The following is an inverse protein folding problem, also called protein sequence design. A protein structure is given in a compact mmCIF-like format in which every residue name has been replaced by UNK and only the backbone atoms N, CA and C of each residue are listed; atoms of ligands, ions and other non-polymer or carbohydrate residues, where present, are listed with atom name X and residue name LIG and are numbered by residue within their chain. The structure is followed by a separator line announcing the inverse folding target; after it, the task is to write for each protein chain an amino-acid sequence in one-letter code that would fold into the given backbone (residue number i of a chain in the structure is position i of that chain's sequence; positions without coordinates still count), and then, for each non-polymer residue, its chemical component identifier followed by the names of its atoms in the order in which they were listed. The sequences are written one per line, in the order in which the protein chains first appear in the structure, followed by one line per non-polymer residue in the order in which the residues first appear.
data_IF_410621269703
#
_entry.id   IF_410621269703
#
_cell.length_a   1.000
_cell.length_b   1.000
_cell.length_c   1.000
_cell.angle_alpha   90.00
_cell.angle_beta   90.00
_cell.angle_gamma   90.00
#
_symmetry.space_group_name_H-M   'P 1'
#
loop_
_entity.id
_entity.type
_entity.pdbx_description
1 polymer ?
#
# COMPACT_ATOMS: atom_id res chain seq x y z
N UNK A 1 -2.89 -12.50 7.24
CA UNK A 1 -3.59 -11.68 6.12
C UNK A 1 -3.97 -12.62 4.69
N UNK A 2 -4.85 -11.67 4.07
CA UNK A 2 -4.90 -12.67 2.65
C UNK A 2 -4.60 -11.35 1.42
N UNK A 3 -3.58 -11.57 0.43
CA UNK A 3 -3.54 -10.73 -1.01
C UNK A 3 -3.62 -11.33 -2.22
N UNK A 4 -4.37 -10.85 -3.00
CA UNK A 4 -5.01 -11.01 -3.96
C UNK A 4 -4.12 -10.32 -5.16
N UNK A 5 -3.50 -11.03 -6.45
CA UNK A 5 -3.18 -10.11 -7.36
C UNK A 5 -4.00 -10.84 -8.54
N UNK A 6 -4.66 -10.04 -9.01
CA UNK A 6 -5.34 -9.71 -10.26
C UNK A 6 -6.71 -10.99 -10.10
N UNK A 7 -7.79 -10.95 -8.72
CA UNK A 7 -8.14 -12.24 -8.22
C UNK A 7 -8.85 -12.76 -9.16
N UNK A 8 -9.44 -13.64 -10.21
CA UNK A 8 -10.64 -14.47 -10.94
C UNK A 8 -11.72 -14.80 -10.03
N UNK A 9 -12.79 -14.37 -10.29
CA UNK A 9 -13.62 -15.44 -9.54
C UNK A 9 -13.87 -16.85 -10.37
N UNK A 10 -14.41 -17.78 -9.57
CA UNK A 10 -14.03 -19.06 -10.19
C UNK A 10 -15.30 -19.85 -9.57
N UNK A 11 -15.89 -20.73 -10.70
CA UNK A 11 -16.80 -21.92 -9.86
C UNK A 11 -16.55 -23.31 -9.89
N UNK A 12 -15.90 -23.38 -9.51
CA UNK A 12 -15.43 -25.17 -9.53
C UNK A 12 -15.88 -25.76 -8.53
N UNK A 13 -16.28 -27.07 -9.08
CA UNK A 13 -17.31 -27.65 -8.01
C UNK A 13 -18.40 -27.03 -7.53
N UNK A 14 -19.53 -26.25 -8.20
CA UNK A 14 -20.12 -25.43 -8.16
C UNK A 14 -20.07 -24.22 -6.23
N UNK A 15 -18.76 -24.09 -6.14
CA UNK A 15 -18.04 -23.28 -5.10
C UNK A 15 -17.93 -21.83 -5.75
N UNK A 16 -18.04 -20.86 -5.61
CA UNK A 16 -17.49 -19.38 -5.89
C UNK A 16 -16.79 -19.26 -5.43
N UNK A 17 -15.51 -18.48 -5.83
CA UNK A 17 -14.64 -17.57 -5.01
C UNK A 17 -15.01 -16.39 -4.47
N UNK A 18 -16.13 -15.72 -5.15
CA UNK A 18 -16.42 -14.61 -4.63
C UNK A 18 -17.84 -14.94 -3.51
N UNK A 19 -18.40 -15.73 -3.51
CA UNK A 19 -19.31 -16.46 -2.20
C UNK A 19 -18.23 -17.08 -1.46
N UNK A 20 -17.35 -17.23 -1.43
CA UNK A 20 -16.54 -17.66 -0.44
C UNK A 20 -15.76 -16.57 0.41
N UNK A 21 -15.69 -15.47 -0.01
CA UNK A 21 -14.61 -14.38 0.06
C UNK A 21 -15.39 -13.56 1.59
N UNK A 22 -17.32 -14.00 1.05
CA UNK A 22 -17.78 -13.70 2.70
C UNK A 22 -17.15 -14.18 3.89
N UNK A 23 -16.35 -15.27 3.97
CA UNK A 23 -16.41 -16.09 5.07
C UNK A 23 -14.52 -15.60 5.75
N UNK A 24 -13.82 -14.81 4.71
CA UNK A 24 -12.42 -14.10 5.41
C UNK A 24 -12.62 -12.88 5.88
N UNK A 25 -12.19 -13.06 6.78
CA UNK A 25 -12.39 -12.17 8.45
C UNK A 25 -10.75 -11.36 8.06
N UNK A 26 -9.59 -12.02 8.02
CA UNK A 26 -8.74 -11.31 8.11
C UNK A 26 -8.19 -9.82 7.01
N UNK A 27 -7.26 -9.30 7.51
CA UNK A 27 -6.07 -8.04 6.66
C UNK A 27 -6.20 -8.83 5.47
N UNK A 28 -6.79 -7.83 4.51
CA UNK A 28 -6.87 -8.33 3.48
C UNK A 28 -6.61 -7.40 2.18
N UNK A 29 -5.39 -7.42 1.63
CA UNK A 29 -5.22 -6.59 0.47
C UNK A 29 -5.17 -7.19 -1.04
N UNK A 30 -6.07 -6.53 -1.89
CA UNK A 30 -6.45 -6.73 -3.59
C UNK A 30 -5.31 -5.71 -4.55
N UNK A 31 -4.58 -6.86 -5.31
CA UNK A 31 -4.68 -5.87 -6.18
C UNK A 31 -4.62 -6.16 -7.31
N UNK A 32 -4.85 -4.77 -8.41
CA UNK A 32 -5.42 -4.91 -9.79
C UNK A 32 -4.51 -4.28 -11.11
N UNK A 33 -4.82 -4.82 -12.22
CA UNK A 33 -3.85 -3.71 -13.37
C UNK A 33 -5.66 -2.98 -13.54
N UNK A 34 -5.39 -2.04 -13.52
CA UNK A 34 -6.93 -1.12 -14.37
C UNK A 34 -6.94 -1.67 -15.63
N UNK A 35 -6.15 -1.99 -16.38
CA UNK A 35 -6.21 -2.67 -17.81
C UNK A 35 -6.08 -3.95 -17.82
N UNK A 36 -6.65 -4.99 -16.85
CA UNK A 36 -6.48 -6.39 -16.64
C UNK A 36 -7.44 -6.11 -17.82
N UNK A 37 -7.27 -7.34 -18.84
CA UNK A 37 -9.01 -7.76 -19.83
C UNK A 37 -8.54 -9.37 -19.41
N UNK A 38 -7.95 -10.08 -18.81
CA UNK A 38 -8.09 -11.05 -18.79
C UNK A 38 -8.87 -11.92 -17.71
N UNK A 39 -8.76 -10.90 -16.59
CA UNK A 39 -9.72 -11.13 -15.09
C UNK A 39 -10.50 -9.66 -14.85
N UNK A 40 -11.29 -9.11 -16.44
CA UNK A 40 -12.21 -8.01 -16.00
C UNK A 40 -12.32 -7.03 -14.48
N UNK A 41 -11.42 -6.07 -14.06
CA UNK A 41 -11.38 -5.45 -12.53
C UNK A 41 -13.72 -5.57 -11.98
N UNK A 42 -14.02 -5.14 -12.78
CA UNK A 42 -15.48 -4.92 -12.42
C UNK A 42 -16.42 -5.96 -12.42
N UNK A 43 -15.84 -6.96 -13.04
CA UNK A 43 -16.28 -8.39 -12.69
C UNK A 43 -16.01 -9.56 -11.83
N UNK A 44 -14.26 -9.19 -11.73
CA UNK A 44 -13.88 -10.34 -10.70
C UNK A 44 -13.24 -9.75 -9.47
N UNK A 45 -12.71 -8.57 -9.87
CA UNK A 45 -11.76 -8.09 -8.73
C UNK A 45 -12.29 -7.25 -7.66
N UNK A 46 -13.47 -6.46 -8.16
CA UNK A 46 -13.98 -5.60 -7.28
C UNK A 46 -14.93 -6.32 -6.42
N UNK A 47 -15.96 -6.75 -7.46
CA UNK A 47 -17.20 -8.29 -6.36
C UNK A 47 -16.32 -9.01 -5.39
N UNK A 48 -15.07 -9.64 -5.88
CA UNK A 48 -14.39 -10.39 -4.68
C UNK A 48 -14.13 -9.41 -3.33
N UNK A 49 -13.42 -7.91 -3.77
CA UNK A 49 -13.41 -7.15 -2.77
C UNK A 49 -14.14 -6.91 -1.81
N UNK A 50 -15.50 -6.53 -2.41
CA UNK A 50 -16.48 -6.26 -1.71
C UNK A 50 -17.45 -7.38 -0.87
N UNK A 51 -16.98 -8.79 -1.68
CA UNK A 51 -17.19 -9.87 -1.07
C UNK A 51 -16.44 -10.20 0.20
N UNK A 52 -15.79 -9.71 0.26
CA UNK A 52 -14.57 -9.83 1.78
C UNK A 52 -15.66 -9.26 3.17
N UNK A 53 -15.01 -10.05 3.86
CA UNK A 53 -15.78 -10.17 5.60
C UNK A 53 -14.59 -9.49 6.09
N UNK A 54 -13.77 -9.05 5.67
CA UNK A 54 -12.71 -8.15 6.41
C UNK A 54 -13.07 -7.25 7.26
N UNK A 55 -13.00 -6.22 7.89
CA UNK A 55 -13.19 -5.19 8.57
C UNK A 55 -11.66 -4.62 8.24
N UNK A 56 -10.61 -5.22 7.74
CA UNK A 56 -9.54 -4.32 7.34
C UNK A 56 -9.36 -4.84 5.56
N UNK A 57 -9.62 -4.19 4.93
CA UNK A 57 -9.23 -4.30 3.56
C UNK A 57 -9.19 -3.42 2.68
N UNK A 58 -8.06 -3.13 1.82
CA UNK A 58 -7.89 -2.34 0.94
C UNK A 58 -7.76 -2.56 -0.68
N UNK A 59 -8.46 -2.63 -1.23
CA UNK A 59 -8.50 -2.34 -2.82
C UNK A 59 -7.32 -1.45 -3.56
N UNK A 60 -6.36 -1.76 -4.16
CA UNK A 60 -5.75 -1.22 -5.10
C UNK A 60 -5.81 -1.01 -6.48
N UNK A 61 -6.06 -0.12 -7.40
CA UNK A 61 -6.01 -0.46 -8.82
C UNK A 61 -4.62 0.31 -9.36
N UNK A 62 -3.76 -0.34 -9.74
CA UNK A 62 -2.63 0.41 -10.20
C UNK A 62 -2.98 1.09 -12.14
N UNK A 63 -2.79 1.98 -12.14
CA UNK A 63 -3.35 3.06 -13.13
C UNK A 63 -2.36 2.20 -14.31
N UNK A 64 -2.92 2.31 -15.42
CA UNK A 64 -2.01 1.65 -16.71
C UNK A 64 -1.99 0.03 -16.69
N UNK A 65 -2.16 -0.42 -15.08
CA UNK A 65 -1.50 -1.64 -15.43
C UNK A 65 -2.49 -3.22 -15.70
N UNK A 66 -1.52 -3.86 -16.14
CA UNK A 66 -2.04 -5.45 -16.92
C UNK A 66 -2.49 -6.45 -15.98
N UNK A 67 -2.89 -7.52 -16.57
CA UNK A 67 -3.24 -9.06 -15.50
C UNK A 67 -1.55 -9.54 -15.44
N UNK A 68 -1.48 -10.04 -16.42
CA UNK A 68 -0.08 -10.30 -16.19
C UNK A 68 1.44 -9.87 -15.97
N UNK A 69 1.16 -8.75 -15.61
CA UNK A 69 2.53 -8.32 -15.32
C UNK A 69 2.84 -8.24 -13.86
N UNK A 70 1.84 -8.78 -12.82
CA UNK A 70 2.24 -9.40 -11.32
C UNK A 70 3.06 -10.83 -11.66
N UNK A 71 3.45 -11.63 -12.27
CA UNK A 71 4.16 -12.03 -12.98
C UNK A 71 5.48 -12.34 -13.84
N UNK A 72 6.41 -13.43 -14.06
CA UNK A 72 7.18 -12.80 -14.83
C UNK A 72 6.54 -13.11 -15.98
N UNK A 73 7.65 -12.91 -17.67
CA UNK A 73 7.27 -12.54 -18.70
C UNK A 73 6.71 -14.10 -19.12
N UNK A 74 5.91 -14.39 -20.13
CA UNK A 74 5.81 -16.10 -20.65
C UNK A 74 4.87 -15.93 -21.90
N UNK A 75 5.51 -16.52 -22.63
CA UNK A 75 4.33 -16.29 -24.18
C UNK A 75 3.00 -16.50 -23.80
N UNK A 76 2.17 -17.33 -23.06
CA UNK A 76 0.92 -17.70 -22.83
C UNK A 76 0.12 -16.61 -21.76
N UNK A 77 1.00 -15.73 -21.11
CA UNK A 77 0.70 -14.97 -20.60
C UNK A 77 0.58 -13.29 -21.34
N UNK A 78 1.69 -13.13 -21.98
CA UNK A 78 1.74 -11.99 -23.01
C UNK A 78 1.30 -12.10 -24.32
N UNK A 79 1.12 -12.91 -25.06
CA UNK A 79 -0.36 -13.38 -25.72
C UNK A 79 -1.63 -13.05 -25.36
N UNK A 80 -2.04 -13.45 -24.02
CA UNK A 80 -3.48 -13.70 -23.67
C UNK A 80 -4.05 -12.65 -22.85
N UNK A 81 -2.60 -11.55 -22.60
CA UNK A 81 -2.78 -10.32 -22.26
C UNK A 81 -3.08 -9.52 -23.69
N UNK A 82 -2.19 -9.69 -24.23
CA UNK A 82 -2.06 -8.63 -25.57
C UNK A 82 -3.45 -8.77 -26.55
N UNK A 83 -4.34 -10.20 -26.38
CA UNK A 83 -5.46 -10.39 -26.82
C UNK A 83 -6.86 -9.71 -26.11
N UNK A 84 -6.31 -9.88 -24.93
CA UNK A 84 -7.70 -9.37 -23.97
C UNK A 84 -7.75 -7.91 -23.28
N UNK A 85 -6.48 -6.95 -22.95
CA UNK A 85 -6.41 -5.91 -22.60
C UNK A 85 -5.85 -5.11 -23.29
N UNK A 86 -6.91 -3.93 -23.37
CA UNK A 86 -6.56 -2.44 -24.13
C UNK A 86 -5.83 -1.34 -23.38
N UNK A 87 -5.05 -0.51 -23.99
CA UNK A 87 -4.65 0.55 -23.23
C UNK A 87 -3.55 0.68 -21.94
N UNK A 88 -2.89 -0.81 -21.95
CA UNK A 88 -1.91 -0.58 -20.84
C UNK A 88 -0.91 0.47 -21.49
N UNK A 89 -0.54 1.03 -20.23
CA UNK A 89 0.72 2.53 -20.28
C UNK A 89 1.49 2.51 -19.44
N UNK A 90 1.89 1.32 -18.69
CA UNK A 90 3.19 1.04 -17.79
C UNK A 90 3.51 -0.09 -18.15
N UNK A 91 4.89 -0.13 -18.10
CA UNK A 91 5.33 -1.41 -18.00
C UNK A 91 5.41 -2.50 -16.94
N UNK A 92 5.66 -3.96 -17.65
CA UNK A 92 5.85 -4.52 -16.47
C UNK A 92 6.71 -4.49 -15.29
N UNK A 93 7.76 -3.57 -15.35
CA UNK A 93 8.42 -3.61 -14.18
C UNK A 93 8.44 -2.46 -13.72
N UNK A 94 7.73 -1.06 -13.69
CA UNK A 94 7.10 -0.53 -13.23
C UNK A 94 5.49 -1.02 -12.53
N UNK A 95 4.86 -1.87 -12.74
CA UNK A 95 3.75 -2.32 -12.17
C UNK A 95 4.17 -3.10 -10.75
N UNK A 96 5.34 -3.91 -11.32
CA UNK A 96 5.95 -5.16 -10.42
C UNK A 96 6.64 -4.11 -9.10
N UNK A 97 7.41 -2.63 -9.39
CA UNK A 97 7.55 -1.78 -8.36
C UNK A 97 6.57 -1.51 -7.97
N UNK A 98 5.59 -0.84 -7.93
CA UNK A 98 4.54 -0.14 -7.71
C UNK A 98 3.59 -1.23 -6.46
N UNK A 99 3.57 -2.59 -7.00
CA UNK A 99 3.14 -3.91 -6.32
C UNK A 99 4.18 -4.08 -5.43
N UNK A 100 5.42 -4.14 -5.26
CA UNK A 100 6.39 -4.52 -4.08
C UNK A 100 6.31 -3.34 -2.88
N UNK A 101 5.74 -1.77 -4.22
CA UNK A 101 6.19 -0.25 -2.49
C UNK A 101 4.83 -1.28 -1.46
N UNK A 102 3.79 -1.16 -2.31
CA UNK A 102 2.33 -1.49 -1.39
C UNK A 102 2.50 -2.26 -0.75
N UNK A 103 2.82 -3.81 -1.27
CA UNK A 103 2.98 -5.13 -0.72
C UNK A 103 4.13 -5.41 0.45
N UNK A 104 5.00 -4.96 -0.03
CA UNK A 104 6.25 -4.85 1.67
C UNK A 104 5.99 -4.47 2.80
N UNK A 105 4.94 -2.64 2.87
CA UNK A 105 4.46 -2.16 3.84
C UNK A 105 3.46 -2.91 4.72
N UNK A 106 2.59 -3.89 3.19
CA UNK A 106 1.47 -4.58 3.73
C UNK A 106 1.76 -5.37 4.83
N UNK A 107 2.81 -6.45 4.15
CA UNK A 107 3.10 -7.46 4.82
C UNK A 107 4.12 -7.59 6.18
N UNK A 108 4.85 -6.11 6.22
CA UNK A 108 5.59 -6.00 7.25
C UNK A 108 5.29 -5.12 8.25
N UNK A 109 3.63 -4.56 8.07
CA UNK A 109 2.74 -4.38 8.72
C UNK A 109 2.10 -5.96 9.49
N UNK A 110 1.41 -6.40 8.71
CA UNK A 110 0.41 -7.33 9.30
C UNK A 110 1.26 -9.09 9.11
N UNK A 111 2.70 -8.91 9.14
CA UNK A 111 3.24 -10.08 9.46
C UNK A 111 4.66 -9.63 10.50
N UNK A 112 4.85 -8.50 10.67
CA UNK A 112 5.85 -8.17 11.88
C UNK A 112 5.27 -6.97 12.43
N UNK A 113 3.97 -7.09 12.65
CA UNK A 113 3.46 -5.89 13.47
C UNK A 113 4.20 -4.59 13.83
N UNK A 114 4.84 -3.97 12.45
CA UNK A 114 5.55 -2.76 12.47
C UNK A 114 4.83 -1.43 12.10
N UNK A 115 4.09 -1.02 12.97
CA UNK A 115 3.35 0.03 12.58
C UNK A 115 3.69 1.37 12.11
N UNK A 116 4.94 1.58 11.42
CA UNK A 116 5.47 2.55 10.92
C UNK A 116 5.05 2.14 9.90
N UNK A 117 5.64 1.10 9.05
CA UNK A 117 4.87 0.69 7.80
C UNK A 117 3.32 0.74 7.39
N UNK A 118 3.01 0.29 8.45
CA UNK A 118 1.20 0.97 8.30
C UNK A 118 1.05 2.54 7.67
N UNK A 119 1.68 3.46 8.64
CA UNK A 119 1.56 4.86 8.42
C UNK A 119 2.11 5.08 7.07
N UNK A 120 3.18 4.46 6.99
CA UNK A 120 3.87 4.49 5.39
C UNK A 120 2.67 4.09 4.03
N UNK A 121 2.09 2.88 4.26
CA UNK A 121 1.00 2.54 3.48
C UNK A 121 -0.23 3.37 3.49
N UNK A 122 -0.28 3.75 4.53
CA UNK A 122 -1.87 5.29 4.69
C UNK A 122 -1.43 6.26 4.03
N UNK A 123 -0.19 6.79 4.25
CA UNK A 123 0.40 8.01 3.22
C UNK A 123 0.48 7.68 1.75
N UNK A 124 0.61 6.22 1.27
CA UNK A 124 1.44 6.25 -0.23
C UNK A 124 -0.01 5.60 -1.02
N UNK A 125 -1.11 5.47 -0.12
CA UNK A 125 -2.47 5.25 -0.36
C UNK A 125 -2.77 6.70 -0.88
N UNK A 126 -2.83 7.85 -0.06
CA UNK A 126 -3.00 9.03 -0.52
C UNK A 126 -2.73 9.60 -1.34
N UNK A 127 -1.53 10.02 -1.26
CA UNK A 127 -0.44 10.49 -2.10
C UNK A 127 -0.07 10.22 -3.44
N UNK A 128 0.04 8.42 -3.54
CA UNK A 128 0.37 7.93 -4.74
C UNK A 128 -0.46 8.67 -6.30
N UNK A 129 -0.19 8.85 -7.11
CA UNK A 129 -0.61 9.05 -8.27
C UNK A 129 -1.13 8.05 -9.47
N UNK A 130 -0.16 7.15 -8.90
CA UNK A 130 0.39 5.34 -9.94
C UNK A 130 -0.76 5.06 -9.56
N UNK A 131 -2.02 4.98 -8.44
CA UNK A 131 -3.02 4.29 -8.15
C UNK A 131 -4.16 4.93 -8.13
N UNK A 132 -5.24 4.00 -8.31
CA UNK A 132 -6.76 4.63 -7.54
C UNK A 132 -6.70 3.13 -6.52
N UNK A 133 -7.68 3.69 -5.55
CA UNK A 133 -7.72 2.92 -3.92
C UNK A 133 -9.13 3.45 -3.31
N UNK A 134 -9.54 2.25 -2.66
CA UNK A 134 -10.56 1.79 -2.20
C UNK A 134 -10.15 1.13 -0.65
N UNK A 135 -10.65 1.57 0.50
CA UNK A 135 -10.19 0.85 1.80
C UNK A 135 -11.68 1.27 2.76
N UNK A 136 -11.77 0.10 3.21
CA UNK A 136 -12.49 -0.54 4.51
C UNK A 136 -11.82 -0.14 6.18
N UNK A 137 -12.20 0.47 6.32
CA UNK A 137 -11.94 1.37 7.54
C UNK A 137 -10.23 1.99 7.84
N UNK A 138 -9.89 2.48 8.21
CA UNK A 138 -8.32 3.10 8.41
C UNK A 138 -7.68 3.31 9.77
N UNK A 139 -8.45 2.73 10.43
CA UNK A 139 -7.67 2.57 12.00
C UNK A 139 -7.86 1.05 12.12
N UNK A 140 -6.74 0.22 13.12
CA UNK A 140 -6.29 -0.82 13.55
C UNK A 140 -6.23 -0.39 14.79
N UNK A 141 -6.57 -1.78 15.32
CA UNK A 141 -6.71 -1.61 16.93
C UNK A 141 -5.87 -1.99 17.67
N UNK A 142 -4.53 -2.05 16.91
CA UNK A 142 -2.80 -2.33 17.14
C UNK A 142 -1.87 -1.27 17.21
N UNK A 143 -2.11 -0.30 16.25
CA UNK A 143 -1.37 0.78 16.20
C UNK A 143 -2.14 2.29 16.73
N UNK A 144 -1.12 2.40 17.98
CA UNK A 144 -1.31 4.08 18.60
C UNK A 144 -0.83 4.82 17.22
N UNK A 145 -1.57 6.19 17.34
CA UNK A 145 -1.83 7.21 16.70
C UNK A 145 0.24 7.88 16.44
N UNK A 146 0.65 8.21 15.28
CA UNK A 146 1.95 8.39 14.96
C UNK A 146 2.35 9.82 16.20
N UNK A 147 3.29 9.83 17.17
CA UNK A 147 3.09 10.54 18.30
C UNK A 147 3.97 11.40 17.56
N UNK A 148 3.42 13.01 17.68
CA UNK A 148 4.15 14.24 17.16
C UNK A 148 5.49 14.27 18.11
N UNK A 149 6.41 13.92 16.58
CA UNK A 149 7.95 13.81 17.08
C UNK A 149 8.32 12.55 17.23
N UNK A 150 7.95 11.32 16.95
CA UNK A 150 7.98 10.11 17.01
C UNK A 150 8.40 10.02 15.28
N UNK A 151 9.92 10.26 15.06
CA UNK A 151 10.30 10.15 13.58
C UNK A 151 10.42 9.06 12.79
N UNK A 152 10.69 7.91 13.66
CA UNK A 152 10.81 7.01 13.21
C UNK A 152 9.87 5.46 13.60
N UNK A 153 8.98 6.13 14.19
CA UNK A 153 7.97 5.33 14.49
C UNK A 153 8.01 4.04 15.42
N UNK A 154 8.89 4.03 16.07
CA UNK A 154 9.09 2.96 17.36
C UNK A 154 8.44 3.22 18.64
N UNK A 155 7.71 4.57 18.91
CA UNK A 155 6.66 4.58 19.74
C UNK A 155 7.22 5.06 20.73
N UNK A 156 8.54 5.91 20.80
CA UNK A 156 9.20 6.18 21.79
C UNK A 156 10.21 7.65 21.31
N UNK A 157 9.65 8.94 21.80
CA UNK A 157 10.23 9.99 21.34
C UNK A 157 11.41 10.23 21.42
N UNK A 158 12.60 10.01 21.20
CA UNK A 158 14.41 10.32 21.59
C UNK A 158 15.36 10.72 20.82
N UNK A 159 16.69 10.76 20.77
CA UNK A 159 17.38 10.93 19.96
C UNK A 159 17.81 10.34 18.43
N UNK A 160 17.48 9.20 19.10
CA UNK A 160 16.96 8.26 17.65
C UNK A 160 16.23 8.85 16.58
N UNK A 161 15.04 9.69 16.99
CA UNK A 161 14.42 10.45 15.91
C UNK A 161 15.00 12.15 15.27
N UNK A 162 16.13 12.57 16.35
CA UNK A 162 16.47 14.01 15.96
C UNK A 162 17.71 13.25 14.90
N UNK A 163 18.38 12.10 14.80
CA UNK A 163 19.27 11.61 14.56
C UNK A 163 18.80 11.31 12.26
N UNK A 164 17.24 10.66 12.88
CA UNK A 164 16.68 10.66 11.08
C UNK A 164 15.87 11.89 10.27
N UNK A 165 16.05 12.94 11.17
CA UNK A 165 15.54 13.92 11.03
C UNK A 165 16.93 14.63 10.29
N UNK A 166 18.36 14.54 11.03
CA UNK A 166 19.38 14.93 10.78
C UNK A 166 20.01 14.54 9.42
N UNK A 167 19.77 13.32 9.37
CA UNK A 167 20.31 12.16 8.04
C UNK A 167 19.76 13.08 7.05
N UNK A 168 18.24 12.97 6.95
CA UNK A 168 17.12 13.66 5.90
C UNK A 168 18.09 15.28 5.73
N UNK A 169 18.12 15.72 6.34
CA UNK A 169 18.74 17.49 6.03
C UNK A 169 19.93 17.20 5.56
N UNK A 170 21.11 16.56 6.16
CA UNK A 170 22.64 16.29 5.59
C UNK A 170 22.79 15.79 4.28
N UNK A 171 21.68 14.58 3.51
CA UNK A 171 21.21 13.78 2.44
C UNK A 171 20.32 14.31 1.14
N UNK A 172 19.93 15.51 1.88
CA UNK A 172 19.34 16.17 1.30
C UNK A 172 18.16 15.03 0.47
N UNK A 173 17.36 14.46 1.30
CA UNK A 173 15.98 13.52 0.80
C UNK A 173 15.49 14.16 0.52
N UNK A 174 13.98 13.48 -0.13
CA UNK A 174 12.91 14.03 -0.48
C UNK A 174 12.19 14.42 0.86
N UNK A 175 11.12 14.98 0.40
CA UNK A 175 10.66 15.84 1.47
C UNK A 175 9.60 15.20 1.98
N UNK A 176 9.53 14.92 3.23
CA UNK A 176 8.91 14.00 4.46
C UNK A 176 8.07 14.82 4.99
N UNK A 177 6.22 15.33 4.93
CA UNK A 177 5.44 15.90 5.65
C UNK A 177 5.34 15.50 7.08
N UNK A 178 5.88 14.20 7.55
CA UNK A 178 5.95 13.88 8.94
C UNK A 178 7.28 14.31 9.64
N UNK A 179 8.07 14.84 9.03
CA UNK A 179 9.44 15.54 9.72
C UNK A 179 9.35 16.80 9.96
N UNK A 180 8.37 17.63 8.87
CA UNK A 180 8.00 19.43 9.04
C UNK A 180 7.03 19.00 10.15
N UNK A 181 7.77 19.14 11.47
CA UNK A 181 6.99 19.47 13.06
C UNK A 181 6.03 21.13 12.70
N UNK A 182 6.86 22.13 12.06
CA UNK A 182 6.00 23.27 12.23
C UNK A 182 5.63 23.56 10.87
N UNK A 183 5.60 22.81 10.10
CA UNK A 183 4.47 22.53 8.98
C UNK A 183 4.62 24.22 8.15
N UNK A 184 6.06 24.17 7.76
CA UNK A 184 6.79 25.68 6.95
C UNK A 184 6.85 24.79 5.73
N UNK A 185 6.80 23.36 5.49
CA UNK A 185 7.27 22.83 4.08
C UNK A 185 9.10 22.70 4.15
N UNK A 186 9.55 23.20 4.68
CA UNK A 186 11.20 23.15 4.91
C UNK A 186 11.47 22.08 6.17
N UNK A 187 11.83 21.08 5.78
CA UNK A 187 12.31 20.15 6.57
C UNK A 187 13.94 20.69 7.12
N UNK A 188 14.10 21.03 8.34
CA UNK A 188 15.23 22.14 8.64
C UNK A 188 15.90 22.29 10.63
N UNK A 189 16.59 22.97 10.79
CA UNK A 189 16.95 22.81 12.43
C UNK A 189 15.98 23.47 13.18
N UNK A 190 15.11 24.08 12.56
CA UNK A 190 13.46 24.04 13.22
C UNK A 190 12.91 23.46 13.37
N UNK A 191 12.60 22.26 12.80
CA UNK A 191 12.47 21.09 13.13
C UNK A 191 12.93 20.45 14.17
N UNK A 192 14.08 20.65 14.19
CA UNK A 192 15.13 19.61 15.17
C UNK A 192 15.00 20.39 16.27
N UNK A 193 14.89 21.37 16.91
CA UNK A 193 14.46 22.33 17.61
C UNK A 193 13.25 22.05 18.38
N UNK A 194 12.12 21.66 17.94
CA UNK A 194 10.88 21.38 18.17
C UNK A 194 10.88 20.15 18.44
N UNK A 195 11.70 19.34 17.89
CA UNK A 195 11.61 17.76 18.74
C UNK A 195 12.44 17.79 20.05
N UNK A 196 13.37 18.53 19.86
CA UNK A 196 14.31 18.57 21.03
C UNK A 196 13.58 19.07 22.30
N UNK A 197 12.58 20.23 22.16
CA UNK A 197 11.78 20.30 22.85
C UNK A 197 11.06 19.10 23.54
N UNK A 198 9.94 18.36 22.27
CA UNK A 198 9.42 17.32 22.43
C UNK A 198 9.59 16.60 23.78
N UNK A 199 10.90 16.08 23.10
CA UNK A 199 12.08 15.07 24.13
C UNK A 199 12.35 15.80 25.55
N UNK A 200 12.28 16.85 25.63
CA UNK A 200 12.66 17.43 27.21
C UNK A 200 11.50 18.12 28.21
N UNK A 201 10.38 17.50 27.30
CA UNK A 201 9.19 18.11 28.11
C UNK A 201 8.16 16.58 28.91
#
# INVERSE_FOLDING_TARGET
TLIGLAPAESSSNGVSSIASAANITVPSLILSGSQDGVTPPSVHHIPLYNSLASNFKTFISIIGGAHCYFSNPSFTCDFGESASSTGISISRAEQQAITNDFLNLWLDYTLKDDCADFFEFQDSLVTSTSIDYNQTNTEVESCDEPVNGDINLDGNINVSDIVLIVNTILSNQAYNASYDLNNDENINVTDIIILVNIILN
#
